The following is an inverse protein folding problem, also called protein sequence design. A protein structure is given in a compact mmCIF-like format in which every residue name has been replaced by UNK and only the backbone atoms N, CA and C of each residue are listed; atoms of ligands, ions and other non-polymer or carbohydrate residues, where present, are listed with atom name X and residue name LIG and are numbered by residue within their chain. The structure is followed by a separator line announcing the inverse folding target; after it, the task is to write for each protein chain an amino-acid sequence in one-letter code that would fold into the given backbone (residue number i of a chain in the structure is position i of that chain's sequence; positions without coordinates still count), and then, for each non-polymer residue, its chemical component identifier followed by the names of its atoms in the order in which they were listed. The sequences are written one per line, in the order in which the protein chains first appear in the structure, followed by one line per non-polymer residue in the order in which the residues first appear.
data_IF_316272887786
#
_entry.id   IF_316272887786
#
_cell.length_a   1.000
_cell.length_b   1.000
_cell.length_c   1.000
_cell.angle_alpha   90.00
_cell.angle_beta   90.00
_cell.angle_gamma   90.00
#
_symmetry.space_group_name_H-M   'P 1'
#
loop_
_entity.id
_entity.type
_entity.pdbx_description
1 polymer ?
#
# COMPACT_ATOMS: atom_id res chain seq x y z
N UNK A 1 1.67 -0.90 -29.11
CA UNK A 1 0.63 -0.47 -28.29
C UNK A 1 1.19 -1.21 -26.91
N UNK A 2 1.22 -2.32 -27.16
CA UNK A 2 2.01 -3.33 -26.07
C UNK A 2 2.51 -3.38 -25.22
N UNK A 3 3.94 -2.68 -25.67
CA UNK A 3 5.18 -1.87 -24.76
C UNK A 3 4.53 -0.99 -24.30
N UNK A 4 3.96 0.01 -24.41
CA UNK A 4 3.50 1.03 -23.93
C UNK A 4 2.50 0.47 -22.32
N UNK A 5 1.68 -0.22 -22.57
CA UNK A 5 1.01 -0.63 -21.08
C UNK A 5 1.76 -1.97 -20.60
N UNK A 6 3.05 -2.80 -21.28
CA UNK A 6 3.22 -3.35 -20.05
C UNK A 6 4.31 -2.29 -19.45
N UNK A 7 4.80 -1.48 -19.85
CA UNK A 7 5.60 -0.51 -19.33
C UNK A 7 5.07 0.40 -18.32
N UNK A 8 3.74 1.02 -18.47
CA UNK A 8 3.17 1.31 -17.40
C UNK A 8 2.38 0.64 -16.62
N UNK A 9 1.88 -0.53 -17.15
CA UNK A 9 2.23 -1.55 -15.71
C UNK A 9 3.16 -1.74 -15.04
N UNK A 10 4.70 -1.96 -15.36
CA UNK A 10 6.25 -2.26 -14.97
C UNK A 10 6.08 -1.12 -14.07
N UNK A 11 6.14 0.53 -14.53
CA UNK A 11 6.23 1.65 -13.48
C UNK A 11 4.96 1.61 -12.45
N UNK A 12 3.69 1.40 -12.59
CA UNK A 12 3.44 1.42 -11.66
C UNK A 12 3.65 0.47 -10.18
N UNK A 13 3.53 -0.90 -10.64
CA UNK A 13 3.95 -2.11 -9.69
C UNK A 13 5.41 -1.33 -8.93
N UNK A 14 6.70 -0.76 -9.70
CA UNK A 14 7.34 -0.62 -9.04
C UNK A 14 7.61 0.76 -8.24
N UNK A 15 6.60 1.56 -8.95
CA UNK A 15 6.33 2.95 -7.68
C UNK A 15 5.30 2.35 -6.17
N UNK A 16 4.54 1.46 -6.98
CA UNK A 16 3.69 0.72 -5.35
C UNK A 16 4.89 0.35 -4.60
N UNK A 17 5.74 -0.33 -5.40
CA UNK A 17 7.00 -1.85 -4.15
C UNK A 17 7.54 -0.83 -3.39
N UNK A 18 8.12 0.27 -4.04
CA UNK A 18 8.88 1.59 -3.11
C UNK A 18 8.30 2.55 -2.61
N UNK A 19 7.11 3.05 -2.81
CA UNK A 19 6.45 3.88 -1.95
C UNK A 19 5.97 3.43 -0.51
N UNK A 20 4.73 2.66 -0.98
CA UNK A 20 4.18 1.83 -0.33
C UNK A 20 4.56 0.94 0.66
N UNK A 21 5.83 0.22 0.12
CA UNK A 21 6.98 -0.59 0.99
C UNK A 21 7.56 0.02 2.02
N UNK A 22 8.17 1.54 1.87
CA UNK A 22 8.71 2.20 2.62
C UNK A 22 7.82 2.66 3.98
N UNK A 23 6.54 3.03 3.54
CA UNK A 23 5.23 3.00 4.50
C UNK A 23 5.14 1.76 5.41
N UNK A 24 5.25 0.74 4.68
CA UNK A 24 4.59 -0.59 5.23
C UNK A 24 5.83 -0.86 6.37
N UNK A 25 7.24 -0.80 5.29
CA UNK A 25 8.80 -1.15 6.35
C UNK A 25 8.82 0.05 7.79
N UNK A 26 8.49 1.45 7.43
CA UNK A 26 8.12 1.96 8.78
C UNK A 26 7.39 2.03 9.91
N UNK A 27 5.98 1.36 9.47
CA UNK A 27 4.83 0.56 10.15
C UNK A 27 5.83 -0.62 10.79
N UNK A 28 6.31 -1.77 10.42
CA UNK A 28 6.89 -2.88 11.12
C UNK A 28 8.11 -2.54 11.43
N UNK A 29 9.14 -1.09 11.71
CA UNK A 29 10.11 -0.83 12.06
C UNK A 29 9.82 -0.06 13.87
N UNK A 30 8.56 1.02 13.41
CA UNK A 30 8.36 2.07 14.34
C UNK A 30 7.67 0.67 15.56
N UNK A 31 7.35 -0.86 15.00
CA UNK A 31 7.09 -1.71 16.64
C UNK A 31 8.57 -2.05 17.31
N UNK A 32 9.89 -1.93 16.56
CA UNK A 32 10.86 -2.42 17.18
C UNK A 32 11.54 -0.87 17.47
N UNK A 33 10.88 0.34 17.41
CA UNK A 33 11.72 2.02 17.96
C UNK A 33 11.54 1.17 19.41
N UNK A 34 12.95 2.06 20.00
CA UNK A 34 12.84 2.43 21.45
C UNK A 34 12.16 3.21 22.09
N UNK A 35 11.27 3.32 22.92
CA UNK A 35 10.59 4.62 23.26
C UNK A 35 9.12 5.30 22.15
N UNK A 36 7.98 5.63 22.94
CA UNK A 36 6.80 5.98 22.10
C UNK A 36 7.08 7.23 21.02
N UNK A 37 8.35 8.51 22.00
CA UNK A 37 8.80 9.71 20.91
C UNK A 37 9.37 9.21 19.55
N UNK A 38 10.01 7.85 19.55
CA UNK A 38 10.51 7.58 18.07
C UNK A 38 9.70 6.90 17.33
N UNK A 39 9.31 5.98 17.83
CA UNK A 39 7.68 5.69 17.20
C UNK A 39 6.56 6.43 16.72
N UNK A 40 6.61 7.27 17.55
CA UNK A 40 5.85 8.92 17.08
C UNK A 40 6.56 9.41 16.07
N UNK A 41 7.41 9.57 15.92
CA UNK A 41 8.21 10.73 14.82
C UNK A 41 8.52 9.64 13.48
N UNK A 42 8.61 8.30 13.66
CA UNK A 42 8.63 7.60 12.42
C UNK A 42 7.44 7.64 11.75
N UNK A 43 6.42 7.52 12.32
CA UNK A 43 5.22 7.31 12.18
C UNK A 43 4.45 7.96 11.06
N UNK A 44 4.54 9.51 12.04
CA UNK A 44 4.37 11.00 11.60
C UNK A 44 4.98 11.20 10.42
N UNK A 45 5.81 10.59 10.01
CA UNK A 45 6.84 10.99 8.91
C UNK A 45 6.01 10.65 7.49
N UNK A 46 5.28 9.45 7.57
CA UNK A 46 5.15 8.29 6.75
C UNK A 46 2.95 8.58 6.94
N UNK A 47 2.55 9.37 7.20
CA UNK A 47 1.33 9.93 7.57
C UNK A 47 0.45 10.90 6.63
N UNK A 48 1.43 11.92 5.81
CA UNK A 48 0.90 12.62 4.83
C UNK A 48 0.81 12.11 3.80
N UNK A 49 1.62 11.38 3.43
CA UNK A 49 1.93 10.32 1.97
C UNK A 49 1.30 9.52 1.67
N UNK A 50 1.09 8.65 2.79
CA UNK A 50 0.54 6.94 2.69
C UNK A 50 -0.41 6.50 2.16
N UNK A 51 -1.34 7.67 1.84
CA UNK A 51 -2.85 7.57 1.37
C UNK A 51 -2.48 8.04 -0.59
N UNK A 52 -1.48 8.44 -0.58
CA UNK A 52 -1.26 8.73 -2.41
C UNK A 52 -0.64 7.42 -2.79
N UNK A 53 0.13 6.96 -2.13
CA UNK A 53 1.03 5.48 -2.35
C UNK A 53 0.11 4.47 -2.47
N UNK A 54 -0.88 4.34 -1.82
CA UNK A 54 -2.02 3.73 -1.80
C UNK A 54 -2.40 3.25 -3.37
N UNK A 55 -2.66 4.69 -3.90
CA UNK A 55 -2.76 4.81 -5.06
C UNK A 55 -2.59 4.27 -6.24
N UNK A 56 -0.98 3.95 -6.15
CA UNK A 56 -0.34 3.09 -7.31
C UNK A 56 -0.82 1.59 -7.40
N UNK A 57 -0.88 0.76 -6.09
CA UNK A 57 -1.96 -0.36 -6.56
C UNK A 57 -2.82 -0.37 -7.00
N UNK A 58 -4.02 0.56 -7.30
CA UNK A 58 -5.22 0.68 -7.30
C UNK A 58 -5.35 1.10 -9.52
N UNK A 59 -4.08 2.00 -9.90
CA UNK A 59 -3.84 2.17 -10.55
C UNK A 59 -3.14 0.58 -11.62
N UNK A 60 -2.67 0.20 -10.88
CA UNK A 60 -1.89 -1.67 -11.34
C UNK A 60 -3.11 -2.52 -12.03
N UNK A 61 -4.14 -2.06 -10.80
CA UNK A 61 -5.36 -3.12 -10.97
C UNK A 61 -6.21 -2.38 -12.17
N UNK A 62 -6.20 -1.46 -12.02
CA UNK A 62 -6.72 -0.99 -13.52
C UNK A 62 -6.07 -1.20 -14.91
N UNK A 63 -4.63 -0.76 -14.81
CA UNK A 63 -4.02 -1.77 -16.03
C UNK A 63 -4.38 -2.86 -16.60
N UNK A 64 -4.26 -3.66 -15.49
CA UNK A 64 -4.22 -5.44 -15.40
C UNK A 64 -5.56 -5.40 -16.30
N UNK A 65 -6.93 -5.12 -15.53
CA UNK A 65 -8.69 -5.21 -15.55
C UNK A 65 -8.48 -4.39 -17.80
N UNK A 66 -7.98 -3.63 -17.83
CA UNK A 66 -8.50 -2.63 -18.98
C UNK A 66 -7.32 -3.39 -20.13
N UNK A 67 -6.02 -3.47 -19.94
CA UNK A 67 -5.18 -4.03 -21.24
C UNK A 67 -5.06 -5.38 -21.06
N UNK A 68 -5.09 -5.62 -19.64
CA UNK A 68 -4.54 -7.25 -19.53
C UNK A 68 -5.73 -8.44 -18.77
N UNK A 69 -7.16 -8.61 -19.30
CA UNK A 69 -8.03 -9.06 -18.61
C UNK A 69 -7.90 -10.37 -18.44
N UNK A 70 -7.31 -11.18 -19.02
CA UNK A 70 -6.62 -12.80 -18.95
C UNK A 70 -6.05 -12.93 -17.87
N UNK A 71 -5.17 -12.07 -17.56
CA UNK A 71 -3.94 -11.86 -16.66
C UNK A 71 -4.35 -11.70 -15.28
N UNK A 72 -5.39 -10.21 -15.11
CA UNK A 72 -5.91 -9.97 -14.33
C UNK A 72 -7.24 -10.96 -13.88
N UNK A 73 -8.18 -12.05 -14.81
CA UNK A 73 -8.81 -13.14 -14.10
C UNK A 73 -8.00 -14.20 -13.58
N UNK A 74 -6.96 -14.31 -14.37
CA UNK A 74 -6.07 -15.38 -13.34
C UNK A 74 -5.43 -15.02 -12.49
N UNK A 75 -4.99 -13.90 -12.01
CA UNK A 75 -4.43 -13.34 -11.14
C UNK A 75 -5.41 -13.37 -10.11
N UNK A 76 -6.32 -13.08 -10.16
CA UNK A 76 -7.41 -12.38 -8.87
C UNK A 76 -8.05 -14.30 -8.54
N UNK A 77 -7.82 -14.84 -9.11
CA UNK A 77 -8.48 -16.37 -9.01
C UNK A 77 -7.42 -17.10 -8.64
N UNK A 78 -6.10 -17.20 -8.59
CA UNK A 78 -4.87 -17.67 -8.43
C UNK A 78 -4.79 -17.19 -6.48
N UNK A 79 -5.09 -15.76 -6.73
CA UNK A 79 -4.24 -15.27 -5.53
C UNK A 79 -5.61 -14.63 -4.75
N UNK A 80 -6.70 -15.27 -4.79
CA UNK A 80 -8.13 -14.67 -3.86
C UNK A 80 -7.79 -14.32 -2.58
N UNK A 81 -7.67 -15.40 -2.19
CA UNK A 81 -7.48 -15.17 -0.51
C UNK A 81 -5.91 -14.55 -0.17
N UNK A 82 -4.90 -14.28 -0.53
CA UNK A 82 -3.84 -13.51 -0.31
C UNK A 82 -4.24 -12.36 -0.74
N UNK A 83 -4.92 -11.88 -1.54
CA UNK A 83 -5.37 -10.63 -1.97
C UNK A 83 -6.01 -9.91 -0.82
N UNK A 84 -7.77 -10.93 -0.48
CA UNK A 84 -8.27 -9.97 0.65
C UNK A 84 -7.52 -9.75 1.44
N UNK A 85 -6.81 -11.05 1.79
CA UNK A 85 -5.62 -10.62 3.58
C UNK A 85 -4.95 -9.70 3.39
N UNK A 86 -4.38 -9.15 2.22
CA UNK A 86 -3.45 -7.58 2.07
C UNK A 86 -4.80 -6.52 2.18
N UNK A 87 -5.91 -6.90 1.27
CA UNK A 87 -6.44 -5.08 1.03
C UNK A 87 -7.51 -5.20 2.89
N UNK A 88 -7.50 -6.40 3.48
CA UNK A 88 -8.27 -5.81 5.10
C UNK A 88 -6.83 -5.85 5.67
N UNK A 89 -5.46 -6.06 5.48
CA UNK A 89 -4.52 -5.27 6.42
C UNK A 89 -4.41 -3.85 5.66
N UNK A 90 -4.76 -3.54 4.59
CA UNK A 90 -4.45 -1.83 4.08
C UNK A 90 -5.40 -1.21 4.74
N UNK A 91 -6.82 -1.74 4.85
CA UNK A 91 -8.03 -0.79 5.44
C UNK A 91 -7.52 -0.75 6.96
N UNK A 92 -7.37 -1.78 7.58
CA UNK A 92 -6.37 -1.88 8.92
C UNK A 92 -5.44 -0.99 9.32
N UNK A 93 -4.76 -0.65 8.49
CA UNK A 93 -3.40 0.09 8.66
C UNK A 93 -4.07 1.90 7.89
N UNK A 94 -5.17 2.22 7.20
CA UNK A 94 -5.63 3.67 7.40
C UNK A 94 -7.06 4.18 8.33
N UNK A 95 -7.24 2.82 9.30
CA UNK A 95 -8.35 3.10 10.28
C UNK A 95 -6.92 3.41 11.35
N UNK A 96 -5.76 2.60 11.62
CA UNK A 96 -5.38 2.91 12.39
C UNK A 96 -4.75 4.74 12.50
N UNK A 97 -3.96 5.18 11.30
CA UNK A 97 -3.45 6.10 11.31
C UNK A 97 -4.78 7.31 11.38
N UNK A 98 -5.40 7.29 11.15
CA UNK A 98 -6.99 8.36 11.63
C UNK A 98 -7.52 8.35 12.77
N UNK A 99 -7.15 7.45 13.46
CA UNK A 99 -7.85 6.87 14.79
C UNK A 99 -6.44 7.15 15.79
N UNK A 100 -5.47 7.51 15.36
CA UNK A 100 -4.57 7.74 16.17
C UNK A 100 -3.84 9.21 16.35
N UNK A 101 -4.81 9.87 14.78
CA UNK A 101 -4.51 11.75 15.26
C UNK A 101 -5.46 12.19 16.06
N UNK A 102 -6.54 11.32 16.29
CA UNK A 102 -7.85 11.72 17.02
C UNK A 102 -7.72 11.76 18.66
N UNK A 103 -6.64 10.45 18.64
CA UNK A 103 -6.06 10.24 20.55
C UNK A 103 -5.73 11.20 20.99
N UNK A 104 -6.11 12.12 21.62
CA UNK A 104 -5.69 12.66 22.51
C UNK A 104 -5.59 11.76 24.06
N UNK A 105 -4.29 11.12 24.29
CA UNK A 105 -4.16 10.39 25.36
C UNK A 105 -4.40 11.76 27.11
N UNK A 106 -5.24 11.20 27.14
CA UNK A 106 -5.81 12.18 28.58
C UNK A 106 -4.58 11.71 29.79
#
# INVERSE_FOLDING_TARGET
MVMFWVSLLAISILLYVLLDGLDLGVGLLSGLASGEARRGAMLSAVAPIWDGNETWLVVTAVILWGAFPVVYANLLSAFYLPLIVMLLGLILRGVAFEFRYKTQRL
#
